data_IF_395415973542
#
_entry.id   IF_395415973542
#
_cell.length_a   1.000
_cell.length_b   1.000
_cell.length_c   1.000
_cell.angle_alpha   90.00
_cell.angle_beta   90.00
_cell.angle_gamma   90.00
#
_symmetry.space_group_name_H-M   'P 1'
#
loop_
_entity.id
_entity.type
_entity.pdbx_description
1 polymer ?
#
# COMPACT_ATOMS: atom_id res chain seq x y z
N UNK A 1 4.63 -2.42 -13.40
CA UNK A 1 6.20 -2.22 -12.60
C UNK A 1 6.34 -1.10 -11.65
N UNK A 2 6.19 -1.13 -10.15
CA UNK A 2 6.03 -0.19 -9.99
C UNK A 2 7.31 0.61 -9.26
N UNK A 3 7.99 1.32 -9.44
CA UNK A 3 9.92 1.46 -8.57
C UNK A 3 9.43 2.92 -7.92
N UNK A 4 9.30 3.15 -6.10
CA UNK A 4 9.75 3.96 -5.73
C UNK A 4 11.03 4.33 -5.77
N UNK A 5 11.30 5.81 -5.86
CA UNK A 5 12.86 6.31 -6.10
C UNK A 5 12.87 7.15 -5.19
N UNK A 6 14.47 7.52 -4.49
CA UNK A 6 14.52 8.61 -3.74
C UNK A 6 15.58 9.31 -3.97
N UNK A 7 16.85 8.73 -3.63
CA UNK A 7 18.33 9.33 -3.61
C UNK A 7 19.26 7.85 -4.58
N UNK A 8 18.89 6.77 -4.98
CA UNK A 8 19.18 5.54 -5.23
C UNK A 8 19.14 5.79 -7.23
N UNK A 9 19.09 6.30 -7.67
CA UNK A 9 19.46 6.71 -9.04
C UNK A 9 20.35 5.77 -9.98
N UNK A 10 22.00 5.52 -9.24
CA UNK A 10 22.53 4.57 -10.00
C UNK A 10 22.42 3.14 -9.26
N UNK A 11 21.52 2.33 -8.53
CA UNK A 11 20.82 1.54 -8.24
C UNK A 11 19.46 0.83 -9.33
N UNK A 12 19.21 2.35 -9.67
CA UNK A 12 18.07 2.32 -10.41
C UNK A 12 18.22 1.56 -11.58
N UNK A 13 19.48 2.74 -12.24
CA UNK A 13 20.22 2.40 -13.62
C UNK A 13 20.71 0.54 -13.52
N UNK A 14 21.41 0.28 -12.78
CA UNK A 14 21.56 -1.07 -12.48
C UNK A 14 20.68 -1.91 -12.48
N UNK A 15 19.58 -2.18 -11.85
CA UNK A 15 18.31 -2.74 -11.76
C UNK A 15 17.80 -2.93 -12.85
N UNK A 16 17.36 -1.75 -14.01
CA UNK A 16 16.70 -1.33 -14.95
C UNK A 16 17.77 -2.25 -16.43
N UNK A 17 18.86 -1.87 -16.40
CA UNK A 17 20.05 -2.69 -17.38
C UNK A 17 19.84 -4.05 -16.84
N UNK A 18 19.22 -4.69 -15.82
CA UNK A 18 19.31 -6.04 -15.40
C UNK A 18 17.84 -6.66 -15.89
N UNK A 19 16.90 -6.07 -15.80
CA UNK A 19 15.52 -6.48 -16.35
C UNK A 19 15.80 -6.86 -17.91
N UNK A 20 15.13 -8.24 -18.10
CA UNK A 20 15.68 -9.18 -18.82
C UNK A 20 13.98 -9.66 -19.50
N UNK A 21 13.06 -9.08 -19.13
CA UNK A 21 11.21 -9.18 -19.70
C UNK A 21 11.04 -7.79 -20.44
N UNK A 22 10.15 -8.09 -20.97
CA UNK A 22 9.73 -6.90 -21.36
C UNK A 22 8.53 -6.12 -20.40
N UNK A 23 8.63 -4.91 -20.15
CA UNK A 23 7.98 -3.79 -19.16
C UNK A 23 6.61 -3.59 -20.25
N UNK A 24 5.36 -4.14 -19.39
CA UNK A 24 4.00 -3.65 -20.18
C UNK A 24 3.53 -1.96 -19.40
N UNK A 25 3.67 -1.99 -18.05
CA UNK A 25 3.35 -0.62 -18.04
C UNK A 25 4.74 -0.28 -16.63
N UNK A 26 5.62 0.72 -16.96
CA UNK A 26 6.11 1.28 -15.81
C UNK A 26 6.02 2.19 -15.11
N UNK A 27 5.85 2.50 -13.52
CA UNK A 27 5.45 3.35 -12.87
C UNK A 27 6.73 3.87 -12.10
N UNK A 28 7.25 5.15 -11.85
CA UNK A 28 8.40 5.60 -11.57
C UNK A 28 7.82 6.59 -10.46
N UNK A 29 7.96 6.72 -9.31
CA UNK A 29 7.75 7.64 -8.15
C UNK A 29 8.85 8.23 -8.28
N UNK A 30 8.92 9.27 -7.82
CA UNK A 30 9.96 10.16 -7.56
C UNK A 30 9.27 10.33 -6.12
N UNK A 31 9.76 10.37 -4.74
CA UNK A 31 9.70 10.87 -3.25
C UNK A 31 10.99 11.66 -3.26
N UNK A 32 11.18 12.79 -3.06
CA UNK A 32 11.73 14.02 -2.86
C UNK A 32 12.43 14.54 -4.38
N UNK A 33 13.57 15.91 -4.11
CA UNK A 33 13.86 16.72 -4.47
C UNK A 33 15.17 16.41 -5.69
N UNK A 34 15.81 15.12 -5.50
CA UNK A 34 17.51 14.94 -5.55
C UNK A 34 17.57 15.40 -7.35
N UNK A 35 18.10 16.43 -7.47
CA UNK A 35 18.22 17.04 -8.77
C UNK A 35 18.48 15.85 -9.78
N UNK A 36 19.59 15.15 -9.73
CA UNK A 36 20.02 14.06 -10.75
C UNK A 36 18.85 13.10 -11.05
N UNK A 37 18.26 12.32 -10.11
CA UNK A 37 17.08 11.67 -10.00
C UNK A 37 15.96 12.24 -11.26
N UNK A 38 15.91 13.68 -10.74
CA UNK A 38 14.66 14.70 -11.43
C UNK A 38 15.06 14.76 -13.19
N UNK A 39 16.44 15.12 -12.88
CA UNK A 39 16.95 15.04 -14.57
C UNK A 39 16.89 13.77 -15.35
N UNK A 40 17.30 12.67 -15.04
CA UNK A 40 17.05 11.57 -15.42
C UNK A 40 15.51 10.90 -15.56
N UNK A 41 14.50 11.11 -14.70
CA UNK A 41 13.13 10.89 -14.62
C UNK A 41 12.52 12.05 -15.82
N UNK A 42 12.81 13.13 -15.70
CA UNK A 42 12.53 14.20 -17.19
C UNK A 42 12.58 13.46 -18.30
N UNK A 43 13.90 13.38 -18.41
CA UNK A 43 14.62 12.77 -19.90
C UNK A 43 13.90 11.58 -19.85
N UNK A 44 13.63 10.32 -19.18
CA UNK A 44 12.68 9.52 -19.07
C UNK A 44 11.45 9.34 -20.06
N UNK A 45 10.80 10.56 -18.90
CA UNK A 45 9.48 10.99 -19.20
C UNK A 45 9.57 11.87 -21.05
N UNK A 46 10.51 12.53 -21.33
CA UNK A 46 10.76 13.44 -22.64
C UNK A 46 10.45 12.42 -23.60
N UNK A 47 11.53 11.03 -23.27
CA UNK A 47 11.44 10.20 -24.10
C UNK A 47 10.64 9.20 -24.22
N UNK A 48 10.00 8.53 -23.59
CA UNK A 48 9.46 7.03 -23.61
C UNK A 48 8.13 7.77 -22.90
N UNK A 49 7.47 8.64 -22.48
CA UNK A 49 6.22 8.83 -21.81
C UNK A 49 4.91 9.43 -23.03
N UNK A 50 5.42 9.73 -24.02
CA UNK A 50 4.33 9.18 -25.21
C UNK A 50 3.44 8.01 -25.49
N UNK A 51 4.21 6.74 -25.46
CA UNK A 51 4.52 5.34 -25.29
C UNK A 51 2.92 4.98 -24.20
N UNK A 52 2.40 5.67 -23.56
CA UNK A 52 1.70 5.68 -22.22
C UNK A 52 2.14 4.53 -21.56
N UNK A 53 3.10 3.54 -21.80
CA UNK A 53 3.82 2.57 -21.23
C UNK A 53 5.03 3.10 -20.06
N UNK A 54 5.36 4.03 -19.54
CA UNK A 54 5.82 4.76 -18.70
C UNK A 54 4.91 5.94 -18.13
N UNK A 55 4.92 6.05 -16.81
CA UNK A 55 4.28 6.87 -16.01
C UNK A 55 5.30 7.73 -15.21
N UNK A 56 5.50 8.85 -14.92
CA UNK A 56 6.57 9.39 -14.01
C UNK A 56 5.72 10.28 -12.89
N UNK A 57 5.88 9.55 -11.78
CA UNK A 57 4.84 10.88 -10.36
C UNK A 57 6.00 11.50 -10.19
N UNK A 58 5.86 12.35 -9.81
CA UNK A 58 7.33 13.74 -8.66
C UNK A 58 6.61 14.01 -8.17
N UNK A 59 7.15 13.10 -6.53
CA UNK A 59 6.83 14.20 -5.10
C UNK A 59 7.97 14.55 -4.64
N UNK A 60 8.13 15.84 -4.91
CA UNK A 60 9.12 16.76 -4.12
C UNK A 60 9.17 17.02 -2.78
N UNK A 61 8.21 16.51 -2.11
CA UNK A 61 8.05 16.21 -0.61
C UNK A 61 7.28 14.55 -0.84
N UNK A 62 8.31 14.01 0.11
CA UNK A 62 8.16 12.64 0.54
C UNK A 62 6.81 12.23 0.74
N UNK A 63 6.25 11.15 0.29
CA UNK A 63 4.85 10.63 0.45
C UNK A 63 5.12 9.35 1.43
N UNK A 64 6.31 8.95 1.17
CA UNK A 64 6.34 7.90 1.90
C UNK A 64 6.20 6.70 1.05
N UNK A 65 6.86 5.68 1.50
CA UNK A 65 6.76 4.16 0.50
C UNK A 65 6.03 3.39 0.13
N UNK A 66 4.92 3.81 0.90
CA UNK A 66 3.37 3.07 1.19
C UNK A 66 2.24 3.69 0.02
N UNK A 67 2.81 5.02 0.09
CA UNK A 67 1.88 6.35 -0.80
C UNK A 67 2.57 5.80 -2.14
N UNK A 68 3.95 6.05 -2.56
CA UNK A 68 4.07 5.58 -3.83
C UNK A 68 4.30 4.14 -4.22
N UNK A 69 3.87 3.34 -3.86
CA UNK A 69 3.66 1.79 -4.18
C UNK A 69 2.09 1.85 -4.43
N UNK A 70 1.30 2.92 -3.39
CA UNK A 70 -0.12 2.71 -3.84
C UNK A 70 -0.37 3.46 -4.95
N UNK A 71 -0.13 4.45 -5.56
CA UNK A 71 -0.34 5.32 -7.23
C UNK A 71 0.01 4.18 -8.40
N UNK A 72 1.09 3.15 -8.07
CA UNK A 72 1.09 2.53 -9.11
C UNK A 72 -0.15 1.38 -8.82
N UNK A 73 -0.32 1.16 -7.87
CA UNK A 73 -1.99 0.31 -7.55
C UNK A 73 -2.53 0.79 -7.79
N UNK A 74 -3.27 1.92 -8.00
CA UNK A 74 -4.52 2.87 -8.25
C UNK A 74 -4.10 2.79 -9.63
N UNK A 75 -3.35 2.81 -10.03
CA UNK A 75 -3.09 3.11 -11.83
C UNK A 75 -3.57 1.97 -12.43
N UNK A 76 -2.86 0.63 -11.93
CA UNK A 76 -2.93 -0.65 -12.26
C UNK A 76 -4.89 -1.01 -12.22
N UNK A 77 -4.99 -0.73 -11.00
CA UNK A 77 -6.84 -1.15 -10.76
C UNK A 77 -7.51 -0.46 -11.91
N UNK A 78 -7.10 1.41 -12.24
CA UNK A 78 -8.25 1.67 -12.95
C UNK A 78 -7.69 1.22 -14.86
N UNK A 79 -6.66 0.19 -14.76
CA UNK A 79 -6.65 -0.52 -16.02
C UNK A 79 -7.54 -1.61 -16.50
N UNK A 80 -8.05 -2.32 -17.19
CA UNK A 80 -8.45 -3.54 -17.71
C UNK A 80 -7.68 -4.70 -17.01
N UNK A 81 -8.13 -5.78 -16.49
CA UNK A 81 -7.43 -6.61 -15.46
C UNK A 81 -6.65 -7.29 -16.13
N UNK A 82 -7.25 -7.63 -17.71
CA UNK A 82 -6.10 -8.49 -18.74
C UNK A 82 -5.38 -7.54 -19.23
N UNK A 83 -5.37 -6.50 -18.92
CA UNK A 83 -3.75 -6.03 -19.14
C UNK A 83 -3.05 -5.56 -18.02
N UNK A 84 -3.35 -5.87 -17.18
CA UNK A 84 -2.86 -5.62 -15.45
C UNK A 84 -3.19 -6.53 -14.60
N UNK A 85 -2.90 -7.98 -14.49
CA UNK A 85 -3.58 -8.99 -13.52
C UNK A 85 -2.56 -8.77 -12.72
N UNK A 86 -1.66 -8.37 -12.76
CA UNK A 86 -0.69 -7.96 -11.28
C UNK A 86 0.15 -6.80 -11.41
N UNK A 87 0.64 -6.81 -10.10
CA UNK A 87 1.78 -5.76 -9.82
C UNK A 87 2.59 -5.52 -9.18
N UNK A 88 3.99 -5.90 -10.02
CA UNK A 88 5.19 -5.77 -10.11
C UNK A 88 5.70 -4.84 -8.94
N UNK A 89 5.93 -5.36 -7.47
CA UNK A 89 6.42 -3.72 -6.84
C UNK A 89 7.96 -4.14 -6.33
N UNK A 90 8.72 -2.92 -6.94
CA UNK A 90 11.16 -3.10 -6.53
C UNK A 90 11.21 -2.10 -5.97
N UNK A 91 12.06 -2.11 -4.97
CA UNK A 91 13.05 -1.34 -4.66
C UNK A 91 14.10 -1.42 -5.45
N UNK A 92 14.65 0.08 -5.81
CA UNK A 92 16.23 -0.50 -6.89
C UNK A 92 17.48 -0.69 -6.88
N UNK A 93 17.55 -1.15 -5.49
CA UNK A 93 18.85 -2.08 -4.87
C UNK A 93 19.27 -3.91 -5.36
N UNK A 94 18.60 -3.95 -6.34
CA UNK A 94 18.18 -5.26 -6.56
C UNK A 94 18.37 -5.99 -7.56
N UNK A 95 19.03 -7.12 -8.16
CA UNK A 95 19.25 -7.64 -9.14
C UNK A 95 18.77 -9.29 -9.44
N UNK A 96 18.48 -9.49 -10.61
CA UNK A 96 17.92 -11.06 -11.03
C UNK A 96 18.56 -11.41 -11.60
N UNK A 97 18.57 -13.16 -11.36
CA UNK A 97 19.40 -13.63 -12.90
C UNK A 97 18.57 -13.85 -13.70
N UNK A 98 19.08 -13.77 -15.13
CA UNK A 98 18.15 -13.20 -16.45
C UNK A 98 16.97 -14.13 -16.60
N UNK A 99 17.13 -15.26 -16.03
CA UNK A 99 16.04 -16.41 -16.07
C UNK A 99 15.00 -16.26 -15.08
N UNK A 100 15.08 -15.99 -13.72
CA UNK A 100 14.30 -15.47 -12.65
C UNK A 100 12.98 -14.89 -13.12
N UNK A 101 13.24 -13.99 -13.66
CA UNK A 101 11.78 -13.17 -14.06
C UNK A 101 10.84 -13.48 -15.46
N UNK A 102 11.41 -14.04 -16.30
CA UNK A 102 10.81 -15.11 -17.12
C UNK A 102 10.06 -16.14 -16.69
N UNK A 103 10.69 -16.68 -16.08
CA UNK A 103 10.38 -18.06 -15.17
C UNK A 103 9.26 -17.68 -14.34
N UNK A 104 9.22 -16.80 -13.22
CA UNK A 104 8.37 -16.38 -12.61
C UNK A 104 6.97 -15.85 -13.00
N UNK A 105 7.54 -14.89 -13.93
CA UNK A 105 6.01 -14.40 -14.76
C UNK A 105 5.04 -15.36 -15.46
N UNK A 106 5.54 -16.40 -15.69
CA UNK A 106 4.97 -17.51 -16.43
C UNK A 106 4.29 -18.55 -14.99
N UNK A 107 5.24 -18.83 -14.09
CA UNK A 107 4.49 -19.63 -13.23
C UNK A 107 2.86 -18.43 -12.33
N UNK A 108 3.41 -17.28 -12.31
CA UNK A 108 2.37 -16.20 -11.64
C UNK A 108 0.92 -16.57 -12.60
N UNK A 109 1.32 -16.13 -14.06
CA UNK A 109 0.40 -16.30 -15.48
C UNK A 109 -0.45 -18.07 -14.96
N UNK A 110 0.04 -18.81 -14.50
CA UNK A 110 -0.39 -20.17 -14.70
C UNK A 110 -0.97 -20.33 -13.61
N UNK A 111 -0.39 -20.16 -12.22
CA UNK A 111 -1.14 -19.85 -10.75
C UNK A 111 -2.30 -18.68 -10.49
N UNK A 112 -2.22 -18.01 -11.21
CA UNK A 112 -3.62 -16.59 -10.91
C UNK A 112 -4.65 -17.15 -12.36
N UNK A 113 -4.65 -18.27 -13.23
CA UNK A 113 -5.37 -17.86 -14.30
C UNK A 113 -7.21 -17.89 -14.30
N UNK A 114 -7.54 -18.44 -12.41
CA UNK A 114 -8.84 -18.28 -12.18
C UNK A 114 -9.00 -17.20 -11.20
N UNK A 115 -8.22 -16.50 -11.19
CA UNK A 115 -8.53 -14.97 -9.92
C UNK A 115 -9.09 -14.39 -11.19
N UNK A 116 -9.56 -13.96 -12.07
CA UNK A 116 -10.77 -13.43 -12.94
C UNK A 116 -11.80 -13.70 -12.38
N UNK A 117 -12.43 -14.85 -12.85
CA UNK A 117 -13.59 -15.41 -12.12
C UNK A 117 -14.00 -15.24 -10.66
N UNK A 118 -13.45 -15.39 -10.01
CA UNK A 118 -13.27 -15.45 -8.67
C UNK A 118 -13.48 -13.37 -8.35
N UNK A 119 -12.93 -12.64 -8.90
CA UNK A 119 -13.13 -11.25 -9.20
C UNK A 119 -14.61 -11.11 -9.53
N UNK A 120 -15.13 -11.44 -10.70
CA UNK A 120 -16.21 -11.04 -10.61
C UNK A 120 -17.34 -11.73 -9.73
N UNK A 121 -17.61 -13.04 -8.89
CA UNK A 121 -18.01 -13.30 -8.46
C UNK A 121 -17.85 -12.13 -7.22
N UNK A 122 -16.73 -11.73 -6.17
CA UNK A 122 -16.73 -11.09 -5.67
C UNK A 122 -17.62 -9.54 -6.03
N UNK A 123 -17.43 -9.13 -7.08
CA UNK A 123 -17.70 -7.78 -7.83
C UNK A 123 -19.75 -7.90 -7.66
N UNK A 124 -19.94 -9.44 -8.13
CA UNK A 124 -21.41 -9.21 -8.11
C UNK A 124 -21.89 -9.16 -6.42
N UNK A 125 -21.03 -10.06 -5.65
CA UNK A 125 -21.28 -10.58 -3.92
C UNK A 125 -21.51 -8.63 -3.74
N UNK A 126 -20.45 -7.69 -3.97
CA UNK A 126 -20.17 -6.52 -3.54
C UNK A 126 -21.44 -5.40 -3.91
N UNK A 127 -22.05 -5.62 -4.76
CA UNK A 127 -22.68 -5.16 -6.05
C UNK A 127 -24.23 -5.07 -4.94
N UNK A 128 -24.28 -5.93 -4.48
CA UNK A 128 -25.69 -6.02 -3.42
C UNK A 128 -25.76 -5.49 -2.23
N UNK A 129 -24.29 -4.93 -1.78
CA UNK A 129 -24.05 -4.50 -0.37
C UNK A 129 -24.90 -2.75 -0.11
N UNK A 130 -25.49 -2.45 1.03
CA UNK A 130 -25.09 -3.40 2.56
C UNK A 130 -26.07 -4.79 2.62
N UNK A 131 -25.69 -5.78 3.29
CA UNK A 131 -25.88 -7.21 3.23
C UNK A 131 -26.35 -7.64 4.61
N UNK A 132 -26.86 -8.57 5.03
CA UNK A 132 -27.02 -9.15 6.25
C UNK A 132 -25.90 -9.54 6.93
N UNK A 133 -24.74 -9.47 6.37
CA UNK A 133 -23.24 -9.26 6.99
C UNK A 133 -22.90 -7.52 7.37
N UNK A 134 -23.82 -6.60 6.53
CA UNK A 134 -23.30 -5.91 7.24
C UNK A 134 -23.39 -4.83 8.01
N UNK A 135 -22.77 -4.44 9.23
CA UNK A 135 -22.91 -3.39 10.47
C UNK A 135 -23.86 -2.88 10.88
N UNK A 136 -24.26 -2.05 9.89
CA UNK A 136 -25.73 -1.28 9.84
C UNK A 136 -26.61 -2.21 9.87
N UNK A 137 -27.15 -3.26 9.64
CA UNK A 137 -28.04 -3.97 9.65
C UNK A 137 -27.88 -4.89 11.28
N UNK A 138 -26.74 -4.89 11.49
CA UNK A 138 -26.73 -5.60 12.77
C UNK A 138 -26.09 -4.77 13.74
N UNK A 139 -25.81 -3.67 14.27
CA UNK A 139 -25.32 -2.98 15.22
C UNK A 139 -25.79 -1.58 15.58
N UNK A 140 -26.50 -1.42 13.58
CA UNK A 140 -26.07 0.75 13.44
C UNK A 140 -24.86 1.22 13.54
N UNK A 141 -23.89 0.44 12.98
CA UNK A 141 -23.13 0.72 13.13
C UNK A 141 -22.90 1.39 11.70
N UNK A 142 -21.86 2.42 11.40
CA UNK A 142 -21.62 2.91 9.77
C UNK A 142 -20.53 1.59 9.20
N UNK A 143 -20.78 1.10 8.11
CA UNK A 143 -20.23 0.65 7.10
C UNK A 143 -18.86 1.55 6.61
N UNK A 144 -17.63 0.72 7.00
CA UNK A 144 -16.35 1.47 6.28
C UNK A 144 -16.43 1.79 5.25
N UNK A 145 -16.09 2.75 4.02
CA UNK A 145 -15.86 2.53 3.04
C UNK A 145 -15.55 3.70 2.33
N UNK A 146 -14.21 3.42 1.47
CA UNK A 146 -13.42 4.24 0.97
C UNK A 146 -14.65 4.59 -0.70
N UNK A 147 -14.35 5.91 -1.14
CA UNK A 147 -14.60 6.40 -2.57
C UNK A 147 -12.99 6.40 -3.21
N UNK A 148 -13.56 6.11 -4.32
CA UNK A 148 -11.49 5.94 -5.20
C UNK A 148 -10.76 7.44 -5.13
N UNK A 149 -12.04 9.06 -5.20
CA UNK A 149 -11.42 9.48 -4.41
C UNK A 149 -10.94 9.94 -3.32
N UNK A 150 -11.45 9.03 -2.11
CA UNK A 150 -10.94 8.98 -0.59
C UNK A 150 -9.30 8.98 -0.80
N UNK A 151 -8.86 10.40 0.22
CA UNK A 151 -7.47 10.33 0.11
C UNK A 151 -6.64 9.84 1.85
N UNK A 152 -8.09 9.61 2.69
CA UNK A 152 -8.35 9.48 4.02
C UNK A 152 -8.53 8.02 4.63
N UNK A 153 -9.56 7.96 4.18
CA UNK A 153 -9.81 6.51 4.26
C UNK A 153 -9.52 5.38 3.17
N UNK A 154 -8.97 3.87 3.38
CA UNK A 154 -8.42 3.45 2.34
C UNK A 154 -9.55 1.83 2.84
N UNK A 155 -9.90 1.47 1.95
CA UNK A 155 -10.70 0.11 2.11
C UNK A 155 -11.24 -0.49 1.18
N UNK A 156 -11.31 -1.83 0.81
CA UNK A 156 -11.12 -3.13 -0.30
C UNK A 156 -12.60 -2.67 -1.00
N UNK A 157 -11.98 -2.59 -2.40
CA UNK A 157 -13.60 -2.65 -3.56
C UNK A 157 -14.30 -4.14 -3.70
N UNK A 158 -13.61 -4.91 -3.54
CA UNK A 158 -13.67 -5.89 -3.60
C UNK A 158 -14.27 -7.32 -2.39
N UNK A 159 -13.78 -6.93 -1.14
CA UNK A 159 -13.64 -7.64 -0.13
C UNK A 159 -15.62 -7.52 0.18
N UNK A 160 -16.14 -8.70 -0.22
CA UNK A 160 -17.48 -8.27 1.04
C UNK A 160 -17.97 -8.25 2.05
N UNK A 161 -18.57 -7.53 2.74
CA UNK A 161 -19.21 -7.59 4.04
C UNK A 161 -18.79 -8.92 4.91
N UNK A 162 -19.77 -9.62 4.74
CA UNK A 162 -19.34 -11.09 4.88
C UNK A 162 -18.12 -11.64 5.26
N UNK A 163 -17.55 -11.43 4.58
CA UNK A 163 -16.16 -11.69 4.69
C UNK A 163 -15.12 -10.58 5.47
N UNK A 164 -15.40 -9.43 5.45
CA UNK A 164 -14.72 -8.51 6.28
C UNK A 164 -14.90 -8.61 7.68
N UNK A 165 -16.32 -8.92 7.61
CA UNK A 165 -17.22 -8.91 9.41
C UNK A 165 -16.95 -10.15 9.81
N UNK A 166 -16.61 -11.39 9.28
CA UNK A 166 -16.65 -12.63 9.46
C UNK A 166 -15.11 -12.98 10.45
N UNK A 167 -15.63 -13.97 11.43
CA UNK A 167 -14.46 -14.16 12.20
C UNK A 167 -12.90 -14.66 11.67
N UNK A 168 -12.46 -14.31 12.61
CA UNK A 168 -11.06 -14.39 11.80
C UNK A 168 -10.34 -15.97 11.61
N UNK A 169 -10.70 -17.37 12.01
CA UNK A 169 -11.02 -18.61 11.45
C UNK A 169 -11.78 -18.19 10.18
N UNK A 170 -13.31 -17.72 10.03
CA UNK A 170 -13.64 -17.59 8.39
C UNK A 170 -12.67 -17.01 7.62
N UNK A 171 -12.15 -15.93 7.68
CA UNK A 171 -11.46 -15.05 6.81
C UNK A 171 -10.00 -15.44 6.19
N UNK A 172 -9.37 -16.38 7.35
CA UNK A 172 -8.14 -17.35 6.79
C UNK A 172 -8.66 -18.37 5.80
N UNK A 173 -10.16 -18.61 5.71
CA UNK A 173 -10.03 -19.60 4.67
C UNK A 173 -10.56 -18.87 3.17
N UNK A 174 -11.09 -17.44 2.87
CA UNK A 174 -12.21 -16.85 2.12
C UNK A 174 -11.10 -17.07 1.10
N UNK A 175 -9.59 -16.95 1.15
CA UNK A 175 -8.92 -17.01 -0.30
C UNK A 175 -7.59 -17.81 -0.38
N UNK A 176 -7.76 -18.89 0.54
CA UNK A 176 -6.96 -20.18 0.89
C UNK A 176 -6.74 -20.87 -0.56
N UNK A 177 -7.21 -20.68 -1.44
CA UNK A 177 -6.81 -21.47 -2.92
C UNK A 177 -6.25 -20.56 -3.87
N UNK A 178 -6.06 -19.29 -3.72
CA UNK A 178 -5.41 -18.21 -4.11
C UNK A 178 -3.83 -17.54 -3.93
N UNK A 179 -3.27 -17.36 -4.74
CA UNK A 179 -2.04 -16.90 -4.21
C UNK A 179 -2.05 -15.03 -3.95
N UNK A 180 -1.74 -14.56 -2.95
CA UNK A 180 -1.61 -12.91 -2.89
C UNK A 180 -1.02 -12.36 -3.26
N UNK A 181 0.65 -13.08 -3.59
CA UNK A 181 2.38 -12.69 -4.06
C UNK A 181 2.86 -13.59 -4.18
N UNK A 182 3.69 -13.16 -5.12
CA UNK A 182 5.00 -13.89 -5.29
C UNK A 182 6.66 -13.25 -4.97
N UNK A 183 7.56 -13.58 -4.92
CA UNK A 183 8.58 -13.67 -4.21
C UNK A 183 9.71 -14.59 -4.54
N UNK A 184 10.88 -13.72 -4.93
CA UNK A 184 12.49 -13.83 -5.29
C UNK A 184 12.58 -15.06 -3.92
N UNK A 185 12.54 -15.82 -3.49
CA UNK A 185 13.46 -15.70 -2.37
C UNK A 185 14.43 -15.69 -1.88
N UNK A 186 14.72 -15.08 -0.44
CA UNK A 186 16.44 -14.12 -0.61
C UNK A 186 15.40 -14.35 1.53
N UNK A 187 16.14 -14.54 2.14
CA UNK A 187 16.67 -14.24 3.33
C UNK A 187 15.58 -13.34 3.95
N UNK A 188 14.25 -13.65 4.37
CA UNK A 188 13.02 -12.58 4.56
C UNK A 188 13.08 -11.57 3.97
N UNK A 189 13.05 -11.13 2.69
CA UNK A 189 13.41 -9.59 2.18
C UNK A 189 12.11 -9.90 0.77
N UNK A 190 11.33 -10.95 0.84
CA UNK A 190 10.34 -10.89 -0.05
C UNK A 190 9.67 -9.72 -0.13
N UNK A 191 9.28 -8.67 -0.29
CA UNK A 191 8.84 -6.97 -0.40
C UNK A 191 9.43 -6.15 -0.81
N UNK A 192 10.94 -6.30 -0.75
CA UNK A 192 12.34 -5.79 -1.61
C UNK A 192 11.64 -5.60 -2.94
N UNK A 193 10.90 -6.65 -3.43
CA UNK A 193 10.64 -7.50 -4.58
C UNK A 193 9.45 -8.25 -4.98
N UNK A 194 8.16 -7.90 -4.67
CA UNK A 194 7.00 -8.47 -5.19
C UNK A 194 6.03 -8.50 -6.43
N UNK A 195 5.80 -9.85 -7.06
CA UNK A 195 4.76 -9.74 -7.43
C UNK A 195 3.19 -9.49 -6.71
N UNK A 196 2.28 -8.74 -6.78
CA UNK A 196 1.16 -8.78 -5.52
C UNK A 196 0.30 -8.95 -7.08
N UNK A 197 -0.79 -10.21 -6.40
CA UNK A 197 -1.90 -10.57 -7.50
C UNK A 197 -2.77 -9.08 -7.28
N UNK A 198 -3.97 -8.85 -8.67
CA UNK A 198 -4.53 -8.02 -8.65
C UNK A 198 -5.26 -8.86 -7.83
N UNK A 199 -6.33 -9.87 -7.31
CA UNK A 199 -6.90 -9.91 -6.65
C UNK A 199 -6.46 -9.62 -5.45
N UNK A 200 -5.60 -10.12 -4.85
CA UNK A 200 -4.76 -9.15 -3.83
C UNK A 200 -4.96 -8.12 -3.51
N UNK A 201 -5.05 -7.17 -4.29
CA UNK A 201 -4.87 -5.68 -3.95
C UNK A 201 -6.26 -5.26 -3.94
N UNK A 202 -7.09 -5.73 -4.62
CA UNK A 202 -8.50 -5.63 -4.53
C UNK A 202 -9.50 -6.23 -3.45
N UNK A 203 -8.83 -6.84 -2.98
CA UNK A 203 -9.82 -7.75 -1.17
C UNK A 203 -8.26 -7.21 -0.08
N UNK A 204 -7.55 -7.10 -0.08
CA UNK A 204 -6.55 -6.43 0.76
C UNK A 204 -6.54 -5.14 1.20
N UNK A 205 -6.64 -4.65 0.10
CA UNK A 205 -6.53 -3.06 -0.08
C UNK A 205 -5.30 -2.77 -0.75
N UNK A 206 -4.91 -1.56 0.24
CA UNK A 206 -3.81 -0.41 -0.48
C UNK A 206 -2.25 -1.22 0.55
N UNK A 207 -1.44 -0.71 0.57
CA UNK A 207 -0.58 -0.18 1.55
C UNK A 207 -0.71 0.62 2.50
N UNK A 208 -1.02 0.20 3.98
CA UNK A 208 -1.17 1.47 4.82
C UNK A 208 0.03 3.01 4.97
N UNK A 209 -0.57 3.96 4.27
CA UNK A 209 -0.06 4.73 4.39
C UNK A 209 0.81 5.67 5.59
N UNK A 210 -0.02 5.16 6.65
CA UNK A 210 0.93 5.48 8.11
C UNK A 210 2.34 4.91 8.25
N UNK A 211 2.66 3.69 7.89
CA UNK A 211 4.02 3.37 7.72
C UNK A 211 4.46 4.10 7.04
N UNK A 212 5.41 4.99 7.48
CA UNK A 212 5.94 6.46 6.87
C UNK A 212 7.48 7.00 7.69
N UNK A 213 8.23 7.32 7.10
CA UNK A 213 8.28 7.34 5.59
C UNK A 213 8.37 5.44 4.90
N UNK A 214 9.28 4.73 5.42
CA UNK A 214 9.03 3.59 4.98
C UNK A 214 9.52 2.25 6.32
N UNK A 215 9.73 1.42 6.01
CA UNK A 215 9.48 0.08 6.47
C UNK A 215 8.22 -0.35 7.74
N UNK A 216 8.01 -2.19 7.77
CA UNK A 216 7.27 -2.52 8.41
C UNK A 216 5.88 -2.21 7.48
N UNK A 217 5.75 -1.73 6.53
CA UNK A 217 5.05 -1.76 5.43
C UNK A 217 4.14 -3.26 5.27
N UNK A 218 5.85 -4.13 4.71
CA UNK A 218 5.90 -5.19 3.69
C UNK A 218 5.39 -6.11 4.84
N UNK A 219 5.77 -6.06 6.17
CA UNK A 219 4.95 -6.86 7.39
C UNK A 219 3.50 -6.62 7.51
N UNK A 220 2.88 -5.25 7.64
CA UNK A 220 1.65 -4.72 7.54
C UNK A 220 1.11 -5.76 6.81
N UNK A 221 1.49 -5.16 5.30
CA UNK A 221 0.98 -6.25 4.04
C UNK A 221 0.49 -7.62 4.27
N UNK A 222 1.52 -8.12 4.49
CA UNK A 222 2.09 -9.78 4.55
C UNK A 222 1.05 -10.03 5.49
N UNK A 223 0.37 -9.34 6.81
CA UNK A 223 -0.40 -9.80 8.00
C UNK A 223 -1.46 -9.86 7.32
N UNK A 224 -1.89 -8.71 6.82
CA UNK A 224 -3.33 -8.65 6.10
C UNK A 224 -4.01 -9.67 5.20
N UNK A 225 -2.81 -10.11 3.99
CA UNK A 225 -2.80 -11.10 3.45
C UNK A 225 -3.12 -12.26 3.90
N UNK A 226 -2.28 -13.20 4.89
CA UNK A 226 -2.60 -13.92 5.75
C UNK A 226 -4.12 -14.58 6.88
N UNK A 227 -4.34 -12.58 7.07
CA UNK A 227 -5.92 -13.06 7.57
C UNK A 227 -6.61 -12.69 6.59
N UNK A 228 -6.48 -12.69 5.60
CA UNK A 228 -7.30 -13.28 4.40
C UNK A 228 -7.04 -15.08 3.64
N UNK A 229 -6.15 -15.04 4.18
CA UNK A 229 -5.93 -16.57 3.82
C UNK A 229 -5.45 -17.10 2.70
N UNK A 230 -4.77 -16.01 2.18
CA UNK A 230 -3.57 -15.80 0.96
C UNK A 230 -2.52 -16.41 1.08
N UNK A 231 -1.87 -17.34 0.10
CA UNK A 231 -0.94 -18.19 0.22
C UNK A 231 -0.08 -17.08 -0.79
N UNK A 232 1.48 -17.13 -0.39
CA UNK A 232 2.59 -16.97 -0.72
C UNK A 232 3.43 -17.69 -1.29
N UNK A 233 3.83 -17.62 -2.80
CA UNK A 233 4.22 -18.06 -3.56
C UNK A 233 5.97 -17.75 -3.00
N UNK A 234 7.31 -18.46 -2.53
CA UNK A 234 8.51 -18.33 -3.22
C UNK A 234 8.92 -19.04 -3.75
N UNK A 235 9.52 -18.36 -4.95
CA UNK A 235 10.23 -19.39 -5.63
C UNK A 235 11.70 -19.73 -5.81
N UNK A 236 12.24 -20.90 -5.89
CA UNK A 236 13.90 -21.09 -5.38
C UNK A 236 14.27 -21.61 -6.93
N UNK A 237 14.12 -20.94 -7.90
CA UNK A 237 14.98 -20.69 -9.05
C UNK A 237 15.60 -19.49 -9.14
N UNK A 238 16.40 -19.49 -9.97
CA UNK A 238 17.43 -18.12 -10.27
C UNK A 238 18.16 -17.74 -9.07
N UNK A 239 18.47 -16.41 -9.33
CA UNK A 239 19.52 -15.94 -8.21
C UNK A 239 18.65 -14.30 -7.60
N UNK A 240 18.23 -14.16 -6.36
CA UNK A 240 17.97 -12.47 -6.44
C UNK A 240 19.04 -12.30 -5.21
N UNK A 241 19.41 -11.17 -5.68
CA UNK A 241 20.61 -10.41 -4.64
C UNK A 241 19.55 -8.84 -4.45
N UNK A 242 19.12 -9.09 -3.12
CA UNK A 242 18.67 -7.71 -2.54
C UNK A 242 20.42 -6.61 -1.51
N UNK A 243 20.62 -5.81 -2.36
CA UNK A 243 21.64 -4.73 -1.47
C UNK A 243 21.67 -4.58 0.09
N UNK A 244 20.14 -3.93 -0.03
CA UNK A 244 19.50 -3.96 1.49
C UNK A 244 19.85 -2.63 1.36
N UNK A 245 18.66 -1.57 2.19
CA UNK A 245 19.22 -0.24 2.56
C UNK A 245 19.43 0.63 1.98
N UNK A 246 19.54 0.97 0.43
CA UNK A 246 20.19 1.86 -0.13
C UNK A 246 20.22 2.99 0.40
N UNK A 247 18.95 3.59 0.38
CA UNK A 247 18.70 5.04 0.75
C UNK A 247 19.19 5.21 2.02
N UNK A 248 19.08 3.73 2.68
CA UNK A 248 19.75 4.68 4.55
C UNK A 248 21.34 4.60 4.19
N UNK A 249 22.04 3.66 3.37
CA UNK A 249 23.88 3.94 3.29
C UNK A 249 23.76 5.75 2.40
N UNK A 250 23.22 5.98 1.61
CA UNK A 250 22.64 7.00 0.70
C UNK A 250 22.58 8.49 1.78
N UNK A 251 21.45 8.28 2.44
CA UNK A 251 21.14 9.26 3.31
C UNK A 251 22.77 9.70 4.61
N UNK A 252 23.46 8.37 4.65
CA UNK A 252 24.56 8.34 5.81
C UNK A 252 25.95 8.93 4.82
N UNK A 253 25.94 8.97 3.88
CA UNK A 253 27.11 9.40 2.39
C UNK A 253 26.81 10.94 2.11
N UNK A 254 26.32 11.19 1.84
CA UNK A 254 25.67 12.33 1.25
C UNK A 254 24.81 13.62 1.84
N UNK A 255 25.14 15.08 1.24
CA UNK A 255 24.99 15.71 2.04
C UNK A 255 24.31 16.72 1.23
N UNK A 256 22.83 15.74 0.66
CA UNK A 256 22.04 16.46 0.09
C UNK A 256 21.35 16.78 0.93
N UNK A 257 19.91 17.40 0.08
CA UNK A 257 18.66 18.04 1.13
C UNK A 257 17.76 17.01 1.95
N UNK A 258 17.59 15.65 0.39
CA UNK A 258 16.86 14.80 0.75
C UNK A 258 17.62 13.71 1.43
N UNK A 259 18.53 13.82 1.64
CA UNK A 259 19.51 12.68 2.51
C UNK A 259 19.54 13.32 3.74
N UNK A 260 19.91 14.51 4.00
CA UNK A 260 19.81 14.79 5.83
C UNK A 260 18.16 14.81 6.01
N UNK A 261 17.09 15.10 5.66
CA UNK A 261 15.85 15.12 5.60
C UNK A 261 15.66 13.22 5.69
N UNK A 262 15.92 12.15 5.18
CA UNK A 262 15.45 10.97 5.44
C UNK A 262 16.31 10.70 6.90
N UNK A 263 17.65 10.79 6.87
CA UNK A 263 18.40 10.76 7.93
C UNK A 263 17.69 11.24 9.72
N UNK A 264 17.48 12.49 9.47
CA UNK A 264 16.61 12.71 10.51
C UNK A 264 15.07 12.18 10.81
N UNK A 265 14.54 12.34 9.37
CA UNK A 265 12.94 11.62 9.59
C UNK A 265 13.24 9.92 10.38
N UNK A 266 14.31 9.23 9.53
CA UNK A 266 14.68 7.87 9.88
C UNK A 266 14.80 7.80 11.02
N UNK A 267 15.74 8.65 12.21
CA UNK A 267 16.02 8.83 13.43
C UNK A 267 14.86 8.37 14.16
N UNK A 268 13.71 8.64 13.96
CA UNK A 268 12.45 9.31 15.15
C UNK A 268 11.88 8.02 15.11
N UNK A 269 12.16 6.63 14.34
CA UNK A 269 11.80 5.35 14.29
C UNK A 269 10.21 5.40 14.14
N UNK A 270 9.64 6.16 13.92
CA UNK A 270 8.03 6.73 13.78
C UNK A 270 7.20 5.60 13.29
N UNK A 271 8.02 4.47 12.73
CA UNK A 271 7.09 3.03 12.20
C UNK A 271 7.09 2.27 13.77
N UNK A 272 7.68 2.28 14.95
CA UNK A 272 7.93 1.64 15.55
C UNK A 272 6.19 1.76 16.67
N UNK A 273 6.22 2.97 17.35
CA UNK A 273 4.83 3.30 18.44
C UNK A 273 4.04 2.74 17.36
N UNK A 274 3.32 3.09 15.76
CA UNK A 274 2.32 2.91 14.62
C UNK A 274 2.37 1.53 14.97
N UNK A 275 3.12 0.51 14.80
CA UNK A 275 3.33 -1.08 15.00
C UNK A 275 2.81 -1.40 16.09
N UNK A 276 3.11 -0.68 17.00
CA UNK A 276 3.01 -1.40 18.39
C UNK A 276 1.42 -1.06 18.89
N UNK A 277 0.89 0.33 18.62
CA UNK A 277 -0.53 0.64 18.39
C UNK A 277 -1.42 -0.37 17.81
N UNK A 278 -0.59 -1.03 16.15
CA UNK A 278 -1.64 -1.49 15.27
C UNK A 278 -1.53 -3.24 15.68
N UNK A 279 -0.19 -3.89 16.18
CA UNK A 279 -0.21 -5.20 16.14
C UNK A 279 0.19 -5.23 17.11
N UNK A 280 0.37 -4.51 18.48
CA UNK A 280 0.76 -5.18 19.92
C UNK A 280 2.40 -5.32 19.82
N UNK A 281 3.09 -5.22 18.69
CA UNK A 281 4.74 -5.50 18.56
C UNK A 281 5.10 -5.31 17.30
N UNK A 282 6.15 -5.72 17.04
CA UNK A 282 7.21 -5.20 16.00
C UNK A 282 7.23 -6.70 15.02
N UNK A 283 6.95 -7.60 16.01
CA UNK A 283 6.72 -9.45 14.84
C UNK A 283 5.60 -9.62 15.49
N UNK A 284 4.20 -9.43 14.71
CA UNK A 284 3.00 -10.02 14.64
C UNK A 284 3.41 -11.90 14.65
N UNK A 285 4.46 -12.06 14.46
CA UNK A 285 4.11 -13.86 15.04
C UNK A 285 4.80 -14.38 16.45
N UNK A 286 4.71 -13.71 17.05
CA UNK A 286 5.20 -13.77 18.82
C UNK A 286 4.08 -12.76 19.25
N UNK A 287 3.01 -13.40 20.56
CA UNK A 287 2.39 -12.65 21.45
C UNK A 287 1.53 -10.77 20.81
N UNK A 288 1.48 -10.87 19.67
CA UNK A 288 0.78 -9.58 19.12
C UNK A 288 -0.70 -9.88 19.17
N UNK A 289 -1.51 -8.89 18.89
CA UNK A 289 -3.01 -8.75 18.64
C UNK A 289 -2.95 -9.99 16.57
N UNK A 290 -4.00 -10.13 17.00
CA UNK A 290 -4.13 -11.45 16.15
C UNK A 290 -4.60 -10.47 14.54
N UNK A 291 -5.62 -9.52 14.80
CA UNK A 291 -6.14 -8.22 13.69
C UNK A 291 -5.93 -7.15 13.88
N UNK A 292 -5.65 -5.93 12.72
CA UNK A 292 -4.97 -4.93 13.46
C UNK A 292 -6.00 -4.06 14.38
N UNK A 293 -5.32 -3.65 15.36
CA UNK A 293 -6.01 -3.22 16.41
C UNK A 293 -6.77 -3.87 17.70
N UNK A 294 -6.37 -4.91 17.71
CA UNK A 294 -7.02 -6.08 18.38
C UNK A 294 -8.78 -6.45 17.49
N UNK A 295 -8.92 -5.85 16.16
CA UNK A 295 -9.99 -6.34 15.53
C UNK A 295 -10.89 -5.16 15.61
N UNK A 296 -10.63 -4.17 16.09
CA UNK A 296 -11.23 -3.01 16.39
C UNK A 296 -11.46 -2.63 14.83
N UNK A 297 -10.76 -2.28 13.91
CA UNK A 297 -10.96 -1.93 12.99
C UNK A 297 -10.51 -3.39 11.86
N UNK A 298 -11.32 -3.19 10.64
CA UNK A 298 -10.88 -4.30 9.89
C UNK A 298 -9.79 -5.21 9.09
N UNK A 299 -9.32 -5.77 8.70
CA UNK A 299 -8.27 -6.24 8.02
C UNK A 299 -7.90 -5.63 6.84
N UNK A 300 -8.78 -5.33 5.78
CA UNK A 300 -8.56 -4.47 4.78
C UNK A 300 -8.67 -2.85 5.04
N UNK A 301 -9.04 -2.26 6.39
CA UNK A 301 -9.24 -0.82 6.08
C UNK A 301 -8.25 -0.03 7.10
N UNK A 302 -7.85 0.98 6.74
CA UNK A 302 -6.98 2.12 7.79
C UNK A 302 -7.12 3.48 7.07
N UNK A 303 -7.23 4.59 7.88
CA UNK A 303 -7.44 5.66 8.05
C UNK A 303 -5.87 6.77 8.26
N UNK A 304 -5.75 7.56 7.02
CA UNK A 304 -4.74 8.32 7.16
C UNK A 304 -4.51 9.49 8.25
N UNK A 305 -3.36 9.24 9.05
CA UNK A 305 -3.32 10.71 10.04
C UNK A 305 -2.42 11.12 9.02
N UNK A 306 -3.03 12.11 8.29
CA UNK A 306 -2.37 13.51 7.40
C UNK A 306 -1.30 14.70 8.47
N UNK A 307 -2.09 14.49 9.80
CA UNK A 307 -1.35 15.28 10.65
C UNK A 307 -0.30 14.85 11.15
N UNK A 308 -0.10 13.57 11.79
CA UNK A 308 1.04 12.77 12.11
C UNK A 308 2.08 12.84 10.71
N UNK A 309 1.68 12.40 9.32
CA UNK A 309 2.39 12.64 8.25
C UNK A 309 3.26 13.72 8.28
N UNK A 310 2.52 14.64 8.29
CA UNK A 310 3.10 16.28 8.09
C UNK A 310 4.20 16.56 8.99
N UNK A 311 3.47 16.30 10.57
CA UNK A 311 4.39 16.54 11.74
C UNK A 311 6.09 16.18 11.36
N UNK A 312 6.24 14.72 10.90
CA UNK A 312 6.99 13.99 10.74
C UNK A 312 7.71 14.73 9.69
N UNK A 313 6.92 14.90 8.81
CA UNK A 313 7.78 16.06 7.30
C UNK A 313 8.53 16.89 7.84
N UNK A 314 7.69 18.16 8.76
CA UNK A 314 8.25 19.38 8.84
C UNK A 314 9.39 18.83 9.81
N UNK A 315 9.55 18.00 11.15
CA UNK A 315 10.76 17.45 11.46
C UNK A 315 12.18 17.35 11.05
N UNK A 316 12.11 16.40 9.94
CA UNK A 316 13.05 16.07 8.42
C UNK A 316 13.61 17.94 7.59
N UNK A 317 13.25 18.79 7.81
CA UNK A 317 13.55 20.27 7.30
C UNK A 317 13.70 20.98 8.26
N UNK A 318 13.38 20.75 9.95
CA UNK A 318 14.25 21.61 11.02
C UNK A 318 14.94 20.52 11.86
N UNK A 319 15.80 20.80 12.15
CA UNK A 319 16.36 20.23 12.76
C UNK A 319 16.43 20.79 14.78
N UNK A 320 15.99 21.80 14.77
CA UNK A 320 15.62 22.81 15.75
C UNK A 320 14.00 22.24 16.48
N UNK A 321 13.28 21.37 16.15
CA UNK A 321 12.17 21.29 16.38
C UNK A 321 12.70 19.91 17.00
N UNK A 322 12.05 20.10 18.70
CA UNK A 322 12.30 18.58 19.50
C UNK A 322 11.26 17.46 18.79
N UNK A 323 11.66 16.50 19.02
CA UNK A 323 10.95 15.10 18.61
C UNK A 323 9.35 15.08 18.76
N UNK A 324 8.57 15.45 17.80
CA UNK A 324 7.22 15.46 17.48
C UNK A 324 6.60 14.28 18.53
N UNK A 325 5.50 14.83 18.76
CA UNK A 325 4.77 13.71 19.88
C UNK A 325 4.26 12.96 18.77
N UNK A 326 5.21 11.55 18.44
CA UNK A 326 4.57 10.69 17.68
C UNK A 326 3.21 9.88 18.06
N UNK A 327 2.60 10.06 18.53
CA UNK A 327 1.15 9.79 18.70
C UNK A 327 0.43 10.22 17.88
N UNK A 328 -0.27 9.04 17.35
CA UNK A 328 -1.16 8.55 16.32
C UNK A 328 -2.63 8.68 16.91
N UNK A 329 -3.58 9.36 16.40
CA UNK A 329 -4.82 9.92 16.76
C UNK A 329 -5.70 9.08 16.39
N UNK A 330 -6.05 8.44 17.68
CA UNK A 330 -6.81 6.92 18.34
C UNK A 330 -8.18 7.84 18.17
N UNK A 331 -8.55 9.38 17.91
CA UNK A 331 -10.12 9.14 17.93
C UNK A 331 -10.06 9.73 16.36
N UNK A 332 -9.29 9.64 15.08
CA UNK A 332 -9.90 9.07 13.47
C UNK A 332 -10.75 7.91 13.22
N UNK A 333 -10.88 7.01 14.13
CA UNK A 333 -11.75 5.47 14.02
C UNK A 333 -12.49 5.83 14.93
N UNK A 334 -13.18 6.61 15.65
CA UNK A 334 -14.59 6.83 16.18
C UNK A 334 -15.10 8.17 14.75
N UNK A 335 -14.42 8.84 14.17
CA UNK A 335 -14.90 9.43 13.46
C UNK A 335 -16.28 8.35 12.49
N UNK A 336 -15.62 7.04 12.16
CA UNK A 336 -16.37 6.04 11.62
C UNK A 336 -17.80 5.86 12.01
N UNK A 337 -18.09 5.98 13.71
CA UNK A 337 -18.97 5.24 14.72
C UNK A 337 -19.67 6.49 14.69
N UNK A 338 -19.86 7.62 14.35
CA UNK A 338 -20.96 8.40 14.61
C UNK A 338 -22.36 8.07 13.91
N UNK A 339 -23.33 8.37 14.56
CA UNK A 339 -24.55 8.21 14.48
C UNK A 339 -25.20 9.00 13.82
N UNK A 340 -25.52 9.14 12.57
CA UNK A 340 -26.31 9.93 11.37
C UNK A 340 -27.71 11.15 12.69
N UNK A 341 -27.24 11.21 13.77
CA UNK A 341 -28.20 12.11 14.49
C UNK A 341 -27.69 13.54 15.20
N UNK A 342 -26.52 13.76 14.27
CA UNK A 342 -26.10 14.91 14.61
C UNK A 342 -25.46 16.22 13.57
N UNK A 343 -26.79 16.23 12.52
CA UNK A 343 -26.33 17.10 11.46
C UNK A 343 -27.93 17.44 11.15
N UNK A 344 -29.00 17.21 12.10
CA UNK A 344 -30.01 17.76 12.00
C UNK A 344 -30.17 18.58 13.62
N UNK A 345 -29.46 20.01 13.32
CA UNK A 345 -29.74 20.87 13.97
C UNK A 345 -29.22 22.08 13.59
N UNK A 346 -30.68 22.89 12.98
CA UNK A 346 -30.41 23.99 12.36
C UNK A 346 -30.30 24.32 10.67
N UNK A 347 -31.82 24.06 10.45
CA UNK A 347 -32.65 25.02 9.62
C UNK A 347 -34.06 24.64 9.61
N UNK A 348 -35.02 24.96 10.22
CA UNK A 348 -36.11 25.53 10.49
C UNK A 348 -36.69 26.31 9.96
N UNK A 349 -36.65 26.25 8.09
CA UNK A 349 -37.10 27.08 7.54
C UNK A 349 -38.95 26.72 7.46
N UNK A 350 -39.29 27.04 8.73
CA UNK A 350 -40.95 27.00 8.45
C UNK A 350 -41.17 27.84 7.29
N UNK A 351 -41.56 27.93 5.88
CA UNK A 351 -42.33 28.54 5.03
C UNK A 351 -43.41 27.86 4.86
N UNK A 352 -44.12 28.29 5.75
CA UNK A 352 -45.74 28.51 5.89
C UNK A 352 -46.40 29.54 4.77
N UNK A 353 -47.12 28.95 4.01
CA UNK A 353 -48.32 29.52 3.92
C UNK A 353 -48.97 28.28 2.64
N UNK A 354 -50.44 28.02 2.93
CA UNK A 354 -51.20 28.01 2.20
C UNK A 354 -51.67 28.60 0.71
N UNK A 355 -52.31 27.37 0.01
CA UNK A 355 -53.40 27.21 -0.64
C UNK A 355 -53.74 28.09 -1.90
N UNK A 356 -53.62 27.16 -3.33
CA UNK A 356 -54.25 27.56 -4.83
C UNK A 356 -53.13 27.42 -5.44
#
# INVERSE_FOLDING_TARGET
>A
MVVPLMLDLMDFRRMMCNISVPIRLLVLVQNGREAMLSLCLQELGRVYGWSGRLVVSRHPENIGYSAAVNIGSRLALSLPREEVPFVFVTNSDVKFSPDLLSSLLRDVHEMTRHDAARMDELSAEAANEPSEYSPVLRWGLRVLRSTVKDGRLSTSALLPDRVRYASVKEREKAFSKHYGHFCAYYKSSCFASVILTRLAISTVGYFDENFYPDCVEDVDYSLRLRLLGFRGQNVLYGKFVHRGSSNIRLSEQLELPDALWYRRVKSLMTNQPYAMMKWNGLKACCNGYKEPYDGMVPADVWVKDETRIQRIRVHGHDEKQGVPKDEYERSLWYLSRRREDDSATNTSFAFLFCFL
#
